data_IF_061864042111
#
_entry.id   IF_061864042111
#
_cell.length_a   1.000
_cell.length_b   1.000
_cell.length_c   1.000
_cell.angle_alpha   90.00
_cell.angle_beta   90.00
_cell.angle_gamma   90.00
#
_symmetry.space_group_name_H-M   'P 1'
#
loop_
_entity.id
_entity.type
_entity.pdbx_description
1 polymer ?
#
# COMPACT_ATOMS: atom_id res chain seq x y z
N UNK A 1 52.93 -25.93 8.70
CA UNK A 1 51.57 -26.49 7.83
C UNK A 1 50.47 -26.69 8.87
N UNK A 2 49.40 -26.28 8.84
CA UNK A 2 48.24 -26.57 8.00
C UNK A 2 47.32 -26.01 8.64
N UNK A 3 46.49 -24.61 7.41
CA UNK A 3 45.66 -23.59 7.61
C UNK A 3 44.53 -22.64 8.63
N UNK A 4 45.04 -21.95 8.65
CA UNK A 4 43.80 -20.93 9.60
C UNK A 4 42.15 -21.03 9.13
N UNK A 5 41.71 -21.53 9.96
CA UNK A 5 40.14 -21.89 9.46
C UNK A 5 39.51 -20.07 9.95
N UNK A 6 39.45 -19.40 8.41
CA UNK A 6 39.12 -18.46 8.39
C UNK A 6 37.69 -18.32 8.42
N UNK A 7 36.60 -18.69 9.32
CA UNK A 7 35.20 -18.99 9.16
C UNK A 7 34.89 -17.83 8.13
N UNK A 8 34.11 -17.73 7.26
CA UNK A 8 33.29 -17.12 6.44
C UNK A 8 32.09 -16.02 7.47
N UNK A 9 32.24 -15.32 7.62
CA UNK A 9 31.48 -14.79 8.35
C UNK A 9 29.92 -14.92 7.45
N UNK A 10 28.82 -15.36 7.78
CA UNK A 10 27.41 -15.79 7.50
C UNK A 10 27.26 -13.73 6.62
N UNK A 11 27.36 -13.17 5.47
CA UNK A 11 26.92 -12.00 5.08
C UNK A 11 25.54 -12.04 5.97
N UNK A 12 25.81 -11.31 6.72
CA UNK A 12 24.51 -10.95 7.79
C UNK A 12 22.71 -11.03 7.10
N UNK A 13 22.20 -11.98 7.35
CA UNK A 13 20.98 -12.06 6.64
C UNK A 13 19.81 -10.81 7.35
N UNK A 14 19.79 -10.05 7.32
CA UNK A 14 19.07 -9.05 7.49
C UNK A 14 17.47 -9.38 8.26
N UNK A 15 17.31 -9.02 9.12
CA UNK A 15 16.23 -9.56 9.80
C UNK A 15 14.92 -9.11 8.97
N UNK A 16 14.05 -10.49 8.85
CA UNK A 16 12.89 -9.86 8.08
C UNK A 16 12.19 -8.35 7.76
N UNK A 17 12.29 -7.93 9.26
CA UNK A 17 11.73 -6.67 9.00
C UNK A 17 12.59 -5.58 8.32
N UNK A 18 14.31 -5.30 8.52
CA UNK A 18 14.83 -4.82 7.76
C UNK A 18 14.87 -4.70 6.47
N UNK A 19 14.85 -6.19 6.06
CA UNK A 19 14.10 -6.39 4.31
C UNK A 19 13.28 -5.83 3.86
N UNK A 20 12.00 -6.39 4.65
CA UNK A 20 11.12 -5.69 4.42
C UNK A 20 10.70 -4.05 4.38
N UNK A 21 11.25 -3.05 5.23
CA UNK A 21 11.72 -1.74 5.32
C UNK A 21 12.23 -1.33 3.96
N UNK A 22 13.52 -1.70 3.72
CA UNK A 22 14.69 -1.58 2.42
C UNK A 22 13.70 -1.82 1.02
N UNK A 23 12.78 -2.82 1.24
CA UNK A 23 12.04 -3.23 -0.25
C UNK A 23 10.96 -2.33 0.01
N UNK A 24 10.35 -1.64 0.86
CA UNK A 24 9.43 -0.68 0.63
C UNK A 24 9.63 0.58 0.63
N UNK A 25 11.03 0.93 1.07
CA UNK A 25 11.72 2.41 0.31
C UNK A 25 12.13 2.28 -0.61
N UNK A 26 12.62 1.57 -1.04
CA UNK A 26 13.26 0.93 -2.74
C UNK A 26 11.75 0.95 -3.65
N UNK A 27 10.69 0.50 -3.53
CA UNK A 27 9.56 0.39 -4.05
C UNK A 27 8.97 1.70 -4.44
N UNK A 28 9.10 2.43 -3.02
CA UNK A 28 8.63 4.47 -3.50
C UNK A 28 9.44 5.16 -3.92
N UNK A 29 10.79 5.01 -3.65
CA UNK A 29 11.72 5.83 -4.54
C UNK A 29 11.29 5.33 -6.07
N UNK A 30 11.67 3.82 -6.53
CA UNK A 30 10.92 4.02 -7.88
C UNK A 30 9.61 4.22 -8.50
N UNK A 31 8.78 4.44 -7.61
CA UNK A 31 7.05 4.82 -7.89
C UNK A 31 7.29 6.47 -8.05
N UNK A 32 8.19 6.99 -7.24
CA UNK A 32 8.46 8.75 -7.56
C UNK A 32 9.31 8.61 -8.63
N UNK A 33 10.12 7.88 -9.12
CA UNK A 33 10.97 8.15 -10.85
C UNK A 33 10.16 7.59 -11.56
N UNK A 34 8.32 6.98 -11.32
CA UNK A 34 7.58 6.68 -12.65
C UNK A 34 8.45 5.17 -12.73
N UNK A 35 9.25 4.69 -12.49
CA UNK A 35 9.92 3.45 -12.85
C UNK A 35 8.91 2.50 -12.45
N UNK A 36 7.59 2.50 -12.98
CA UNK A 36 6.33 1.32 -12.39
C UNK A 36 6.09 0.05 -12.42
N UNK A 37 7.03 -0.81 -13.39
CA UNK A 37 7.31 -2.13 -13.15
C UNK A 37 7.82 -3.05 -12.43
N UNK A 38 9.46 -1.62 -11.95
CA UNK A 38 10.03 -2.37 -10.98
C UNK A 38 9.43 -1.52 -9.14
N UNK A 39 8.63 -0.72 -9.22
CA UNK A 39 8.33 -0.40 -8.41
C UNK A 39 7.33 -1.42 -7.86
N UNK A 40 6.31 -1.74 -9.02
CA UNK A 40 5.01 -3.16 -8.54
C UNK A 40 6.08 -3.78 -8.09
N UNK A 41 6.90 -5.00 -8.93
CA UNK A 41 7.54 -5.73 -8.53
C UNK A 41 8.07 -5.56 -7.34
N UNK A 42 9.08 -4.78 -6.54
CA UNK A 42 9.71 -4.53 -5.69
C UNK A 42 8.70 -4.40 -4.43
N UNK A 43 7.34 -3.81 -4.66
CA UNK A 43 5.94 -3.92 -3.14
C UNK A 43 6.34 -5.19 -3.23
N UNK A 44 5.66 -5.78 -4.10
CA UNK A 44 5.27 -6.96 -4.24
C UNK A 44 6.03 -8.03 -3.29
N UNK A 45 7.21 -8.26 -3.67
CA UNK A 45 8.35 -8.72 -3.08
C UNK A 45 8.46 -8.51 -1.48
N UNK A 46 7.79 -6.78 -0.87
CA UNK A 46 7.90 -6.74 0.29
C UNK A 46 6.79 -7.15 0.69
N UNK A 47 5.25 -7.09 0.37
CA UNK A 47 4.20 -7.86 1.07
C UNK A 47 4.06 -9.45 0.54
N UNK A 48 5.45 -9.81 -0.48
CA UNK A 48 5.80 -11.28 0.12
C UNK A 48 6.43 -11.50 1.28
N UNK A 49 7.39 -10.65 2.11
CA UNK A 49 8.02 -10.79 3.61
C UNK A 49 6.90 -10.78 4.57
N UNK A 50 6.05 -9.94 3.90
CA UNK A 50 4.86 -9.53 5.68
C UNK A 50 3.39 -9.08 4.89
N UNK A 51 2.65 -9.99 4.11
CA UNK A 51 1.79 -9.23 3.81
C UNK A 51 0.41 -8.95 5.06
N UNK A 52 0.90 -8.81 6.00
CA UNK A 52 -0.31 -8.48 7.04
C UNK A 52 0.54 -6.93 7.09
N UNK A 53 1.39 -6.18 6.58
CA UNK A 53 1.54 -4.82 6.52
C UNK A 53 0.85 -4.28 5.50
N UNK A 54 -0.39 -3.09 5.83
CA UNK A 54 -0.73 -2.07 4.76
C UNK A 54 0.51 -1.43 4.07
N UNK A 55 1.51 -1.41 4.28
CA UNK A 55 2.04 -0.26 3.38
C UNK A 55 2.57 -0.65 2.42
N UNK A 56 3.03 -1.59 1.90
CA UNK A 56 3.64 -2.25 0.75
C UNK A 56 2.49 -2.56 -0.23
N UNK A 57 1.21 -3.23 0.31
CA UNK A 57 -0.16 -3.15 -0.49
C UNK A 57 -0.41 -2.04 -0.89
N UNK A 58 -0.30 -0.65 -0.38
CA UNK A 58 -0.84 0.19 -0.57
C UNK A 58 0.40 1.38 -2.15
N UNK A 59 1.72 0.74 -1.50
CA UNK A 59 2.74 1.34 -2.69
C UNK A 59 2.21 0.30 -4.13
N UNK A 60 2.13 -0.52 -3.89
CA UNK A 60 1.60 -1.75 -5.37
C UNK A 60 0.30 -1.50 -6.00
N UNK A 61 -0.62 -0.55 -5.29
CA UNK A 61 -1.83 0.01 -5.89
C UNK A 61 -1.49 1.11 -5.93
N UNK A 62 -0.52 2.35 -5.62
CA UNK A 62 -0.11 3.62 -5.75
C UNK A 62 0.33 3.42 -7.72
N UNK A 63 0.78 2.30 -7.88
CA UNK A 63 1.63 1.94 -9.33
C UNK A 63 0.69 1.83 -10.27
N UNK A 64 -0.67 1.59 -10.02
CA UNK A 64 -1.88 0.99 -11.04
C UNK A 64 -2.47 2.57 -10.89
N UNK A 65 -3.18 3.11 -9.73
CA UNK A 65 -3.73 4.34 -9.63
C UNK A 65 -3.03 5.74 -10.45
N UNK A 66 -1.66 5.97 -10.23
CA UNK A 66 -1.33 6.90 -10.97
C UNK A 66 -1.26 7.10 -12.26
N UNK A 67 -1.36 5.72 -13.17
CA UNK A 67 -1.74 5.40 -14.42
C UNK A 67 -3.26 5.45 -14.36
N UNK A 68 -3.99 6.02 -13.15
CA UNK A 68 -5.54 5.91 -14.06
C UNK A 68 -6.17 4.24 -13.74
N UNK A 69 -5.80 3.63 -13.87
CA UNK A 69 -5.57 2.01 -13.88
C UNK A 69 -6.50 1.63 -12.54
N UNK A 70 -7.44 2.11 -12.60
CA UNK A 70 -8.53 2.04 -11.23
C UNK A 70 -8.92 0.44 -10.95
N UNK A 71 -9.41 -0.07 -11.81
CA UNK A 71 -9.68 -1.75 -11.77
C UNK A 71 -8.59 -2.33 -11.61
N UNK A 72 -7.13 -2.05 -11.91
CA UNK A 72 -6.30 -3.20 -11.46
C UNK A 72 -5.59 -2.41 -10.33
N UNK A 73 -5.97 -1.14 -9.77
CA UNK A 73 -5.19 -0.76 -8.38
C UNK A 73 -6.52 -0.84 -7.37
N UNK A 74 -7.40 -1.06 -7.52
CA UNK A 74 -8.52 -1.42 -6.44
C UNK A 74 -8.07 -2.29 -5.61
N UNK A 75 -7.73 -4.03 -5.89
CA UNK A 75 -7.80 -5.22 -5.75
C UNK A 75 -6.81 -4.94 -4.45
N UNK A 76 -5.56 -4.19 -4.62
CA UNK A 76 -4.46 -3.85 -3.64
C UNK A 76 -4.97 -2.88 -2.61
N UNK A 77 -5.69 -1.75 -2.83
CA UNK A 77 -5.92 -0.94 -1.33
C UNK A 77 -6.77 -1.96 -0.97
N UNK A 78 -8.05 -3.19 -1.64
CA UNK A 78 -8.62 -3.76 -0.58
C UNK A 78 -7.84 -4.57 0.08
N UNK A 79 -6.64 -5.44 -0.42
CA UNK A 79 -5.89 -5.97 0.19
C UNK A 79 -4.99 -5.35 1.70
N UNK A 80 -4.72 -4.08 1.53
CA UNK A 80 -4.26 -3.13 2.25
C UNK A 80 -5.82 -3.11 3.57
N UNK A 81 -6.64 -2.44 3.15
CA UNK A 81 -8.10 -2.71 3.77
C UNK A 81 -8.08 -3.84 5.11
N UNK A 82 -7.62 -5.10 4.35
CA UNK A 82 -7.58 -6.25 5.18
C UNK A 82 -6.75 -6.55 5.84
N UNK A 83 -5.25 -5.99 6.02
CA UNK A 83 -4.08 -6.07 6.41
C UNK A 83 -3.68 -4.88 8.00
N UNK A 84 -3.53 -5.45 9.02
CA UNK A 84 -3.52 -4.72 10.22
C UNK A 84 -2.40 -5.12 11.10
N UNK A 85 -1.14 -5.66 10.83
CA UNK A 85 -0.32 -5.90 11.16
C UNK A 85 0.70 -4.74 12.12
N UNK A 86 0.95 -4.51 13.14
CA UNK A 86 1.47 -3.34 13.52
C UNK A 86 2.77 -3.77 13.99
N UNK A 87 4.38 -4.04 13.48
CA UNK A 87 5.64 -4.57 13.84
C UNK A 87 6.01 -3.86 15.00
N UNK A 88 6.38 -4.84 15.86
CA UNK A 88 6.86 -4.44 17.39
C UNK A 88 8.09 -3.33 17.25
N UNK A 89 8.91 -3.53 16.39
CA UNK A 89 9.52 -2.96 15.88
C UNK A 89 10.19 -2.08 14.42
N UNK A 90 10.16 -1.26 14.03
CA UNK A 90 10.40 -0.19 12.89
C UNK A 90 9.30 0.36 13.25
N UNK A 91 9.17 1.39 11.95
CA UNK A 91 8.45 2.63 11.76
C UNK A 91 6.69 1.88 10.98
N UNK A 92 5.99 2.41 11.44
CA UNK A 92 4.57 2.33 11.09
C UNK A 92 4.26 3.60 10.34
N UNK A 93 3.16 3.89 9.38
CA UNK A 93 2.85 4.94 8.67
C UNK A 93 1.18 4.99 9.19
N UNK A 94 1.17 5.67 9.99
CA UNK A 94 -0.37 5.30 10.74
C UNK A 94 -1.56 5.80 9.72
N UNK A 95 -1.64 6.47 8.69
CA UNK A 95 -2.27 6.38 7.53
C UNK A 95 -2.42 5.76 7.26
N UNK A 96 -1.74 4.51 6.82
CA UNK A 96 -1.86 3.31 5.62
C UNK A 96 -2.72 1.99 6.85
N UNK A 97 -2.80 2.37 8.52
CA UNK A 97 -3.33 1.51 8.65
C UNK A 97 -4.60 2.38 9.51
N UNK A 98 -5.19 3.21 8.18
CA UNK A 98 -6.64 3.68 8.95
C UNK A 98 -7.35 4.23 7.83
N UNK A 99 -7.21 5.89 7.68
CA UNK A 99 -8.70 5.99 6.20
C UNK A 99 -7.25 5.89 5.21
N UNK A 100 -6.16 5.85 4.55
CA UNK A 100 -5.82 6.19 3.20
C UNK A 100 -6.22 4.96 2.76
N UNK A 101 -6.19 3.53 2.95
CA UNK A 101 -6.58 2.25 2.03
C UNK A 101 -7.92 2.91 1.55
N UNK A 102 -8.69 2.75 2.46
CA UNK A 102 -10.34 3.35 2.19
C UNK A 102 -10.74 4.20 1.40
N UNK A 103 -10.27 5.24 1.50
CA UNK A 103 -10.14 6.12 0.23
C UNK A 103 -9.56 5.93 -0.96
N UNK A 104 -8.18 5.89 -0.76
CA UNK A 104 -7.77 5.13 -2.01
C UNK A 104 -8.59 4.11 -2.72
N UNK A 105 -9.39 3.39 -2.04
CA UNK A 105 -10.15 2.31 -2.93
C UNK A 105 -11.61 2.44 -3.59
N UNK A 106 -12.29 3.53 -2.24
CA UNK A 106 -13.30 4.67 -2.70
C UNK A 106 -12.98 5.23 -4.35
N UNK A 107 -12.52 5.70 -4.59
CA UNK A 107 -11.77 6.45 -5.88
C UNK A 107 -11.19 5.15 -6.59
N UNK A 108 -11.06 4.39 -6.83
CA UNK A 108 -10.67 3.30 -7.80
C UNK A 108 -12.26 2.65 -8.02
N UNK A 109 -12.95 2.19 -6.79
CA UNK A 109 -14.32 1.64 -6.92
C UNK A 109 -15.55 2.73 -7.94
N UNK A 110 -15.21 4.02 -7.61
CA UNK A 110 -15.75 5.23 -8.22
C UNK A 110 -15.71 5.39 -9.10
N UNK A 111 -14.32 5.52 -9.85
CA UNK A 111 -13.88 5.82 -11.43
C UNK A 111 -14.32 4.30 -12.19
N UNK A 112 -14.53 3.33 -11.14
CA UNK A 112 -14.64 2.00 -11.97
C UNK A 112 -16.14 1.96 -12.26
N UNK A 113 -16.99 3.07 -11.85
CA UNK A 113 -18.72 2.69 -12.33
C UNK A 113 -19.19 2.35 -11.04
N UNK A 114 -18.23 1.42 -9.89
CA UNK A 114 -19.08 0.86 -8.65
C UNK A 114 -19.37 2.37 -7.34
N UNK A 115 -20.16 3.03 -7.86
CA UNK A 115 -20.77 3.80 -7.25
C UNK A 115 -21.41 3.39 -5.40
N UNK A 116 -22.07 2.22 -5.78
CA UNK A 116 -22.34 1.65 -4.09
C UNK A 116 -21.21 1.71 -3.30
N UNK A 117 -20.13 0.58 -3.86
CA UNK A 117 -19.00 0.45 -3.03
C UNK A 117 -18.56 0.99 -2.54
N UNK A 118 -17.98 2.44 -4.12
CA UNK A 118 -17.29 3.81 -3.53
C UNK A 118 -17.67 4.56 -2.09
N UNK A 119 -18.71 4.61 -2.25
CA UNK A 119 -19.32 5.15 -1.33
C UNK A 119 -19.52 4.38 0.18
N UNK A 120 -19.58 2.79 0.44
CA UNK A 120 -18.99 2.40 1.87
C UNK A 120 -18.00 2.65 1.77
N UNK A 121 -17.07 1.98 1.02
CA UNK A 121 -15.43 2.51 1.34
C UNK A 121 -15.29 3.88 1.09
N UNK A 122 -15.83 4.75 1.32
CA UNK A 122 -15.78 6.54 1.65
C UNK A 122 -16.43 6.72 2.82
N UNK A 123 -17.19 5.99 3.26
CA UNK A 123 -17.62 6.45 4.36
C UNK A 123 -16.82 5.78 5.45
N UNK A 124 -16.31 4.97 5.11
CA UNK A 124 -15.54 4.48 6.22
C UNK A 124 -14.31 5.22 6.34
N UNK A 125 -13.47 5.67 5.15
CA UNK A 125 -12.43 6.44 4.76
C UNK A 125 -12.86 7.57 5.99
N UNK A 126 -13.76 8.39 5.77
CA UNK A 126 -14.34 9.81 6.33
C UNK A 126 -14.37 9.23 8.02
N UNK A 127 -14.49 8.46 8.50
CA UNK A 127 -14.62 8.14 9.95
C UNK A 127 -13.36 8.87 11.05
N UNK A 128 -12.17 8.65 9.78
CA UNK A 128 -10.95 8.77 10.74
C UNK A 128 -9.73 9.59 9.79
N UNK A 129 -10.81 10.14 9.12
CA UNK A 129 -9.54 11.22 7.87
C UNK A 129 -9.21 13.02 8.53
N UNK A 130 -8.53 13.17 8.89
CA UNK A 130 -7.92 14.35 9.30
C UNK A 130 -8.34 15.59 8.00
N UNK A 131 -8.11 15.16 7.10
CA UNK A 131 -8.67 15.89 5.50
C UNK A 131 -9.42 15.59 5.31
N UNK A 132 -10.59 15.93 5.83
CA UNK A 132 -12.14 15.17 4.89
C UNK A 132 -12.67 15.50 3.75
N UNK A 133 -12.23 16.68 3.45
CA UNK A 133 -12.90 17.79 2.54
C UNK A 133 -12.82 16.96 1.08
N UNK A 134 -11.80 16.08 0.66
CA UNK A 134 -11.40 15.10 -0.67
C UNK A 134 -12.57 14.38 -0.39
N UNK A 135 -12.47 13.39 0.68
CA UNK A 135 -13.68 12.44 1.05
C UNK A 135 -14.78 12.89 0.58
N UNK A 136 -15.36 13.97 1.14
CA UNK A 136 -16.75 14.79 1.04
C UNK A 136 -16.90 14.70 -0.82
N UNK A 137 -16.53 15.20 -1.15
CA UNK A 137 -16.33 15.86 -2.36
C UNK A 137 -16.63 14.39 -3.46
N UNK A 138 -15.59 13.39 -3.03
CA UNK A 138 -15.94 12.08 -3.89
C UNK A 138 -16.99 11.26 -3.46
N UNK A 139 -17.89 11.39 -1.99
CA UNK A 139 -19.00 11.02 -1.88
C UNK A 139 -20.23 11.70 -2.38
N UNK A 140 -19.90 12.98 -2.49
CA UNK A 140 -21.19 13.86 -3.25
C UNK A 140 -21.22 13.29 -4.78
N UNK A 141 -20.12 12.67 -5.54
CA UNK A 141 -19.84 12.54 -7.01
C UNK A 141 -20.44 10.96 -6.61
N UNK A 142 -19.82 10.06 -6.05
CA UNK A 142 -20.52 8.80 -5.53
C UNK A 142 -22.29 8.76 -6.04
N UNK A 143 -22.28 9.49 -4.91
CA UNK A 143 -24.25 9.68 -5.07
C UNK A 143 -24.58 10.12 -5.66
N UNK A 144 -24.18 10.93 -7.14
CA UNK A 144 -24.57 12.15 -7.92
C UNK A 144 -24.88 10.28 -9.16
N UNK A 145 -23.86 9.63 -8.80
CA UNK A 145 -23.84 8.10 -9.85
C UNK A 145 -25.02 7.01 -9.40
N UNK A 146 -25.57 7.38 -8.47
CA UNK A 146 -26.03 6.44 -8.50
C UNK A 146 -28.31 6.92 -8.82
N UNK A 147 -28.13 8.07 -9.28
CA UNK A 147 -28.98 8.95 -9.97
C UNK A 147 -29.33 8.34 -11.02
#
# INVERSE_FOLDING_TARGET
MVVKDEAETPAAVQPAGERYSALLGQAEALLALDRHPEAASTALEAVQLDPGRPEAWVVAGKVYYQQERWAEAAPFFQAATCANRRPAVGATRETDHHWLPWDLLAVCLGNSGRHEEALRAGLTALRGNPEPERVRRNLAWFVEGLG
#
